data_IF_123525442494
#
_entry.id   IF_123525442494
#
_cell.length_a   1.000
_cell.length_b   1.000
_cell.length_c   1.000
_cell.angle_alpha   90.00
_cell.angle_beta   90.00
_cell.angle_gamma   90.00
#
_symmetry.space_group_name_H-M   'P 1'
#
loop_
_entity.id
_entity.type
_entity.pdbx_description
1 polymer ?
#
# COMPACT_ATOMS: atom_id res chain seq x y z
N UNK A 1 28.08 14.37 -6.13
CA UNK A 1 27.96 13.66 -5.41
C UNK A 1 26.68 12.67 -5.51
N UNK A 2 25.54 12.65 -5.32
CA UNK A 2 24.65 12.58 -5.18
C UNK A 2 24.11 11.27 -6.24
N UNK A 3 25.05 11.46 -7.93
CA UNK A 3 24.93 10.59 -8.94
C UNK A 3 25.11 9.45 -8.55
N UNK A 4 26.37 9.16 -8.21
CA UNK A 4 27.04 8.05 -7.72
C UNK A 4 26.10 7.01 -6.39
N UNK A 5 25.04 7.44 -5.41
CA UNK A 5 24.15 6.86 -5.11
C UNK A 5 23.47 6.13 -5.76
N UNK A 6 22.81 7.13 -6.45
CA UNK A 6 21.91 6.49 -7.65
C UNK A 6 22.16 5.46 -8.40
N UNK A 7 23.82 5.43 -8.94
CA UNK A 7 24.23 4.49 -9.33
C UNK A 7 23.97 3.46 -9.11
N UNK A 8 24.78 3.47 -7.68
CA UNK A 8 24.83 2.55 -6.77
C UNK A 8 23.79 1.36 -6.50
N UNK A 9 23.03 2.50 -6.27
CA UNK A 9 21.43 2.12 -5.86
C UNK A 9 20.86 1.06 -7.27
N UNK A 10 20.82 1.06 -8.51
CA UNK A 10 20.42 0.92 -9.44
C UNK A 10 20.99 -0.49 -9.76
N UNK A 11 22.50 -0.17 -9.22
CA UNK A 11 24.03 -1.31 -9.55
C UNK A 11 23.18 -2.27 -8.60
N UNK A 12 23.01 -2.14 -7.21
CA UNK A 12 22.11 -2.69 -6.14
C UNK A 12 20.72 -3.69 -7.01
N UNK A 13 19.89 -2.91 -7.39
CA UNK A 13 18.91 -3.05 -7.77
C UNK A 13 19.21 -4.59 -9.32
N UNK A 14 19.68 -4.05 -10.14
CA UNK A 14 20.08 -5.25 -11.05
C UNK A 14 20.83 -6.19 -10.75
N UNK A 15 22.07 -6.37 -9.48
CA UNK A 15 22.16 -7.46 -8.86
C UNK A 15 20.91 -8.34 -8.35
N UNK A 16 19.90 -7.74 -7.29
CA UNK A 16 18.95 -8.43 -6.60
C UNK A 16 17.72 -9.29 -7.77
N UNK A 17 17.61 -8.26 -9.12
CA UNK A 17 16.65 -8.75 -9.80
C UNK A 17 17.67 -10.06 -10.48
N UNK A 18 19.06 -9.80 -11.13
CA UNK A 18 19.62 -10.79 -11.72
C UNK A 18 19.50 -12.11 -10.73
N UNK A 19 19.77 -11.99 -9.27
CA UNK A 19 20.15 -13.26 -8.17
C UNK A 19 18.41 -13.92 -8.44
N UNK A 20 17.26 -13.09 -7.74
CA UNK A 20 16.28 -13.09 -7.46
C UNK A 20 15.68 -14.19 -9.24
N UNK A 21 16.30 -13.57 -10.63
CA UNK A 21 15.56 -14.40 -11.70
C UNK A 21 16.41 -15.53 -12.00
N UNK A 22 18.05 -15.93 -11.88
CA UNK A 22 19.16 -16.48 -12.52
C UNK A 22 19.34 -17.46 -11.56
N UNK A 23 19.37 -17.44 -10.42
CA UNK A 23 19.69 -18.38 -9.24
C UNK A 23 18.62 -19.32 -8.47
N UNK A 24 17.50 -18.79 -8.30
CA UNK A 24 16.43 -19.06 -7.76
C UNK A 24 14.67 -19.39 -7.59
N UNK A 25 14.71 -19.75 -9.14
CA UNK A 25 13.78 -20.03 -9.78
C UNK A 25 13.62 -20.79 -11.17
N UNK A 26 14.66 -21.41 -11.26
CA UNK A 26 15.25 -22.38 -12.81
C UNK A 26 13.82 -22.83 -12.96
N UNK A 27 13.41 -23.72 -11.91
CA UNK A 27 11.86 -24.77 -12.41
C UNK A 27 10.64 -23.96 -11.56
N UNK A 28 10.06 -24.17 -13.12
CA UNK A 28 8.56 -23.45 -12.96
C UNK A 28 7.76 -24.47 -12.05
N UNK A 29 7.73 -24.29 -10.85
CA UNK A 29 6.98 -25.45 -9.77
C UNK A 29 6.04 -24.39 -9.01
N UNK A 30 4.99 -25.06 -8.48
CA UNK A 30 4.37 -24.20 -7.68
C UNK A 30 4.66 -23.90 -6.22
N UNK A 31 5.06 -22.54 -6.08
CA UNK A 31 5.84 -22.50 -4.70
C UNK A 31 5.02 -22.72 -3.92
N UNK A 32 5.70 -23.98 -2.67
CA UNK A 32 5.16 -24.18 -1.55
C UNK A 32 4.61 -23.04 -0.56
N UNK A 33 3.63 -23.02 0.37
CA UNK A 33 3.36 -21.68 1.04
C UNK A 33 4.74 -21.36 1.95
N UNK A 34 5.25 -22.28 2.61
CA UNK A 34 6.41 -21.90 3.37
C UNK A 34 7.36 -21.45 3.00
N UNK A 35 7.88 -21.81 1.43
CA UNK A 35 8.54 -21.59 1.19
C UNK A 35 8.64 -19.80 0.26
N UNK A 36 7.09 -19.47 -0.37
CA UNK A 36 6.48 -18.04 -0.26
C UNK A 36 7.05 -17.33 1.34
N UNK A 37 6.41 -17.66 1.81
CA UNK A 37 6.67 -16.78 3.35
C UNK A 37 7.97 -16.35 3.18
N UNK A 38 8.69 -17.91 3.32
CA UNK A 38 11.14 -17.67 3.35
C UNK A 38 11.08 -16.51 2.69
N UNK A 39 10.73 -16.71 1.28
CA UNK A 39 10.91 -15.22 0.16
C UNK A 39 10.03 -14.48 0.69
N UNK A 40 9.08 -13.78 1.16
CA UNK A 40 8.49 -12.67 1.85
C UNK A 40 9.17 -12.04 2.49
N UNK A 41 9.47 -13.20 3.50
CA UNK A 41 10.33 -12.84 4.91
C UNK A 41 12.03 -12.47 4.78
N UNK A 42 12.76 -12.42 3.81
CA UNK A 42 13.77 -12.39 2.97
C UNK A 42 13.72 -11.39 2.24
N UNK A 43 12.54 -10.67 1.64
CA UNK A 43 12.40 -9.53 0.29
C UNK A 43 12.27 -8.21 1.94
N UNK A 44 11.53 -8.58 2.90
CA UNK A 44 11.53 -7.37 4.09
C UNK A 44 12.23 -7.27 4.59
N UNK A 45 13.16 -8.36 5.01
CA UNK A 45 14.44 -8.23 5.83
C UNK A 45 15.26 -7.03 4.96
N UNK A 46 15.50 -7.32 3.68
CA UNK A 46 16.65 -6.81 2.74
C UNK A 46 15.46 -4.83 2.89
N UNK A 47 14.38 -5.08 2.62
CA UNK A 47 13.83 -3.61 2.97
C UNK A 47 14.13 -2.52 4.40
N UNK A 48 13.84 -3.60 5.47
CA UNK A 48 14.75 -3.24 6.90
C UNK A 48 15.85 -2.96 7.07
N UNK A 49 17.08 -3.48 6.54
CA UNK A 49 18.32 -3.51 5.97
C UNK A 49 18.73 -2.13 5.66
N UNK A 50 18.07 -1.98 4.71
CA UNK A 50 18.22 -0.70 3.83
C UNK A 50 17.36 0.25 4.75
N UNK A 51 16.82 0.19 5.27
CA UNK A 51 15.88 1.37 5.95
C UNK A 51 16.84 1.88 7.01
N UNK A 52 18.03 0.99 7.69
CA UNK A 52 18.81 1.27 8.24
C UNK A 52 19.81 1.89 7.75
N UNK A 53 20.50 1.30 6.61
CA UNK A 53 21.56 2.04 5.84
C UNK A 53 20.98 3.62 5.33
N UNK A 54 19.74 3.65 4.94
CA UNK A 54 18.95 5.30 4.84
C UNK A 54 19.10 6.11 6.00
N UNK A 55 18.88 5.37 7.44
CA UNK A 55 18.90 6.27 8.60
C UNK A 55 20.30 6.75 8.83
N UNK A 56 21.08 5.78 8.54
CA UNK A 56 22.75 6.16 8.62
C UNK A 56 23.18 7.42 7.66
N UNK A 57 22.58 6.43 6.39
CA UNK A 57 23.80 8.00 5.09
C UNK A 57 22.65 9.24 5.54
N UNK A 58 21.38 9.62 6.28
CA UNK A 58 20.95 10.72 6.11
C UNK A 58 21.97 11.25 7.42
N UNK A 59 21.88 10.70 8.79
CA UNK A 59 22.36 10.88 9.80
C UNK A 59 23.92 11.26 9.67
N UNK A 60 24.78 10.84 9.08
CA UNK A 60 26.32 11.08 8.82
C UNK A 60 26.45 11.89 7.69
N UNK A 61 25.42 12.53 6.82
CA UNK A 61 25.28 13.27 5.58
C UNK A 61 25.93 12.57 4.59
N UNK A 62 26.09 11.71 4.40
CA UNK A 62 27.02 10.79 3.25
C UNK A 62 26.74 11.10 2.33
N UNK A 63 27.20 11.64 1.13
CA UNK A 63 27.19 12.02 -0.49
C UNK A 63 26.23 13.89 -0.66
N UNK A 64 26.20 14.25 0.96
CA UNK A 64 25.39 15.37 0.89
C UNK A 64 24.08 15.31 1.42
N UNK A 65 23.05 13.57 1.65
CA UNK A 65 21.75 13.54 1.63
C UNK A 65 21.82 14.07 3.01
N UNK A 66 20.59 14.57 3.28
CA UNK A 66 19.92 15.33 4.11
C UNK A 66 19.69 17.01 4.58
N UNK A 67 21.70 17.32 3.29
CA UNK A 67 21.46 18.83 2.98
C UNK A 67 21.15 19.50 2.40
N UNK A 68 19.58 19.68 2.08
CA UNK A 68 18.67 20.03 1.46
C UNK A 68 18.72 21.66 1.01
N UNK A 69 18.97 22.26 -0.38
CA UNK A 69 18.96 23.44 -0.26
C UNK A 69 17.65 24.14 0.36
N UNK A 70 16.31 23.70 0.85
CA UNK A 70 15.45 23.81 1.43
C UNK A 70 15.48 24.02 2.65
N UNK A 71 16.62 24.68 3.31
CA UNK A 71 16.35 25.14 5.48
C UNK A 71 16.31 24.36 6.43
N UNK A 72 15.79 22.91 5.57
CA UNK A 72 15.30 21.87 6.67
C UNK A 72 16.41 20.67 6.54
N UNK A 73 17.42 20.66 7.83
CA UNK A 73 18.51 19.37 7.86
C UNK A 73 17.35 18.17 8.05
N UNK A 74 17.42 17.29 6.90
CA UNK A 74 16.77 16.12 7.12
C UNK A 74 17.43 14.97 7.95
N UNK A 75 17.15 14.72 9.47
CA UNK A 75 17.88 13.78 10.21
C UNK A 75 17.31 12.02 9.75
N UNK A 76 18.54 11.50 10.49
CA UNK A 76 18.51 10.08 9.68
C UNK A 76 17.00 9.05 10.37
N UNK A 77 16.84 9.40 11.64
CA UNK A 77 15.19 8.81 12.31
C UNK A 77 14.22 9.82 11.19
N UNK A 78 14.37 10.75 10.75
CA UNK A 78 13.21 11.22 10.10
C UNK A 78 13.42 10.20 8.44
N UNK A 79 14.55 10.25 7.99
CA UNK A 79 14.49 9.75 6.84
C UNK A 79 13.84 8.15 6.36
N UNK A 80 14.38 7.85 7.89
CA UNK A 80 14.06 6.02 7.81
C UNK A 80 13.00 5.89 8.35
N UNK A 81 12.22 6.90 9.26
CA UNK A 81 10.16 7.08 8.81
C UNK A 81 9.97 6.94 7.97
N UNK A 82 10.04 8.06 6.91
CA UNK A 82 10.00 8.37 5.65
C UNK A 82 9.90 7.05 4.53
N UNK A 83 11.17 6.30 4.61
CA UNK A 83 11.29 5.10 3.84
C UNK A 83 10.42 4.36 4.29
N UNK A 84 10.28 4.26 5.45
CA UNK A 84 9.53 3.16 5.82
C UNK A 84 8.04 3.05 5.65
N UNK A 85 7.61 4.55 6.19
CA UNK A 85 6.34 4.41 5.82
C UNK A 85 5.45 4.49 4.18
N UNK A 86 6.70 5.11 2.91
CA UNK A 86 6.59 4.77 1.82
C UNK A 86 6.41 3.01 1.75
N UNK A 87 7.66 2.33 2.23
CA UNK A 87 8.07 1.18 1.88
C UNK A 87 5.93 0.22 2.12
N UNK A 88 6.12 0.43 3.43
CA UNK A 88 4.44 -0.02 4.09
C UNK A 88 3.33 0.50 2.78
N UNK A 89 3.29 1.80 3.01
CA UNK A 89 2.20 2.61 1.54
C UNK A 89 1.81 1.38 -0.05
N UNK A 90 3.76 1.86 -0.72
CA UNK A 90 3.57 0.53 -1.48
C UNK A 90 3.54 -0.41 -1.48
N UNK A 91 3.83 -1.20 -0.55
CA UNK A 91 3.73 -2.73 -0.71
C UNK A 91 2.44 -2.70 0.16
N UNK A 92 1.50 -2.23 0.56
CA UNK A 92 0.46 -2.37 0.72
C UNK A 92 -0.77 -2.10 -0.89
N UNK A 93 -0.55 -1.03 -1.35
CA UNK A 93 -1.14 -1.04 -2.58
C UNK A 93 -1.31 -1.96 -4.18
N UNK A 94 -0.04 -2.35 -3.86
CA UNK A 94 0.64 -3.57 -4.62
C UNK A 94 0.37 -4.79 -4.20
N UNK A 95 -0.46 -4.87 -3.22
CA UNK A 95 -1.05 -6.10 -3.08
C UNK A 95 -2.48 -6.19 -3.97
N UNK A 96 -3.20 -4.77 -4.22
CA UNK A 96 -3.92 -4.97 -5.32
C UNK A 96 -3.87 -5.07 -6.59
N UNK A 97 -2.50 -4.86 -7.19
CA UNK A 97 -1.93 -5.20 -8.62
C UNK A 97 -1.69 -6.89 -8.68
N UNK A 98 -1.79 -7.39 -7.63
CA UNK A 98 -1.57 -8.76 -7.63
C UNK A 98 -2.76 -9.51 -8.29
N UNK A 99 -4.09 -8.75 -7.86
CA UNK A 99 -5.33 -8.90 -8.07
C UNK A 99 -5.01 -8.89 -9.35
N UNK A 100 -5.27 -7.79 -10.39
CA UNK A 100 -4.98 -7.35 -11.70
C UNK A 100 -4.51 -8.76 -12.66
N UNK A 101 -2.78 -8.47 -11.92
CA UNK A 101 -1.62 -9.77 -12.97
C UNK A 101 -2.24 -10.93 -12.74
N UNK A 102 -3.29 -11.42 -11.60
CA UNK A 102 -4.25 -12.87 -12.16
C UNK A 102 -4.70 -12.81 -12.41
N UNK A 103 -6.10 -11.83 -12.89
CA UNK A 103 -7.11 -11.83 -13.37
C UNK A 103 -6.99 -11.38 -15.16
N UNK A 104 -6.01 -10.49 -15.64
CA UNK A 104 -4.95 -10.84 -17.20
C UNK A 104 -4.43 -12.08 -17.19
N UNK A 105 -3.71 -12.56 -16.57
CA UNK A 105 -2.81 -13.98 -16.83
C UNK A 105 -4.23 -15.46 -17.04
N UNK A 106 -5.20 -14.98 -16.14
CA UNK A 106 -6.47 -15.98 -15.95
C UNK A 106 -6.94 -15.86 -17.52
N UNK A 107 -7.74 -14.57 -17.74
CA UNK A 107 -8.23 -14.00 -18.89
C UNK A 107 -7.95 -13.89 -20.44
N UNK A 108 -6.15 -14.15 -20.66
CA UNK A 108 -5.38 -14.70 -21.74
C UNK A 108 -4.84 -16.24 -21.44
N UNK A 109 -5.25 -16.79 -20.28
CA UNK A 109 -4.93 -18.07 -19.93
C UNK A 109 -3.48 -18.40 -20.47
N UNK A 110 -2.63 -17.33 -19.74
CA UNK A 110 -1.09 -17.26 -19.57
C UNK A 110 -0.88 -18.75 -19.27
N UNK A 111 -0.02 -19.37 -19.64
CA UNK A 111 0.69 -21.02 -19.14
C UNK A 111 1.33 -20.09 -18.08
N UNK A 112 1.83 -21.32 -16.69
CA UNK A 112 2.79 -20.57 -15.77
C UNK A 112 3.69 -20.86 -16.01
N UNK A 113 4.26 -21.36 -17.21
CA UNK A 113 5.52 -21.18 -17.40
C UNK A 113 6.36 -20.02 -18.15
N UNK A 114 4.97 -19.37 -18.86
CA UNK A 114 5.89 -17.99 -19.56
C UNK A 114 5.07 -16.59 -18.53
N UNK A 115 4.21 -17.29 -17.39
CA UNK A 115 3.96 -15.78 -16.07
C UNK A 115 5.16 -15.31 -15.73
N UNK A 116 6.74 -15.95 -15.69
CA UNK A 116 7.59 -15.91 -14.80
C UNK A 116 8.23 -14.72 -15.78
N UNK A 117 8.50 -14.70 -17.18
CA UNK A 117 8.72 -13.60 -18.07
C UNK A 117 8.55 -12.78 -18.07
N UNK A 118 6.60 -12.89 -17.72
CA UNK A 118 5.74 -11.47 -18.22
C UNK A 118 6.48 -10.45 -16.97
N UNK A 119 6.26 -11.40 -15.51
CA UNK A 119 6.34 -10.64 -14.64
C UNK A 119 8.03 -10.05 -14.30
N UNK A 120 8.90 -11.00 -14.78
CA UNK A 120 10.31 -9.85 -15.01
C UNK A 120 10.57 -8.72 -15.81
N UNK A 121 9.98 -8.87 -17.04
CA UNK A 121 9.83 -7.72 -17.78
C UNK A 121 9.00 -6.72 -17.13
N UNK A 122 7.97 -7.12 -16.60
CA UNK A 122 6.75 -6.31 -15.81
C UNK A 122 6.96 -5.59 -14.84
N UNK A 123 8.10 -6.35 -13.96
CA UNK A 123 9.14 -4.96 -12.89
C UNK A 123 9.95 -4.24 -13.25
N UNK A 124 10.51 -4.63 -14.75
CA UNK A 124 11.52 -3.71 -15.21
C UNK A 124 10.70 -2.27 -15.91
N UNK A 125 9.49 -2.76 -16.55
CA UNK A 125 9.19 -1.82 -17.19
C UNK A 125 8.23 -0.81 -16.52
N UNK A 126 7.79 -1.31 -14.66
CA UNK A 126 7.18 -0.71 -13.71
C UNK A 126 7.74 0.07 -13.21
N UNK A 127 9.51 -0.05 -12.80
CA UNK A 127 10.76 0.40 -12.16
C UNK A 127 10.66 1.64 -13.02
N UNK A 128 10.84 1.92 -14.50
CA UNK A 128 11.26 2.41 -15.17
C UNK A 128 9.86 3.65 -15.13
N UNK A 129 8.87 3.41 -15.47
CA UNK A 129 7.22 4.35 -15.26
C UNK A 129 7.36 4.74 -14.37
N UNK A 130 7.62 4.40 -13.05
CA UNK A 130 7.44 5.12 -12.00
C UNK A 130 8.65 6.08 -11.60
N UNK A 131 9.79 5.67 -12.10
CA UNK A 131 11.17 6.45 -12.09
C UNK A 131 10.99 7.84 -12.50
N UNK A 132 9.67 8.05 -14.24
CA UNK A 132 9.40 9.06 -14.76
C UNK A 132 8.16 9.64 -14.41
N UNK A 133 7.20 9.25 -13.48
CA UNK A 133 5.96 9.51 -12.63
C UNK A 133 6.72 10.22 -11.39
N UNK A 134 7.31 9.72 -10.47
CA UNK A 134 7.71 9.89 -9.25
C UNK A 134 8.31 11.25 -9.74
N UNK A 135 9.46 11.17 -10.46
CA UNK A 135 10.62 12.82 -10.59
C UNK A 135 9.40 13.47 -11.37
N UNK A 136 8.82 13.06 -12.27
CA UNK A 136 7.32 14.38 -12.73
C UNK A 136 6.19 14.85 -11.50
N UNK A 137 6.15 13.74 -10.96
CA UNK A 137 4.88 14.20 -9.75
C UNK A 137 6.02 15.07 -8.64
N UNK A 138 7.33 15.08 -8.04
CA UNK A 138 8.01 16.10 -7.45
C UNK A 138 7.97 17.30 -8.17
N UNK A 139 8.34 17.52 -9.58
CA UNK A 139 8.22 18.67 -9.92
C UNK A 139 6.87 19.66 -10.17
N UNK A 140 5.67 18.89 -10.47
CA UNK A 140 4.60 19.02 -10.00
C UNK A 140 4.76 19.57 -9.08
N UNK A 141 4.85 18.66 -7.64
CA UNK A 141 4.21 19.35 -6.39
C UNK A 141 5.44 20.67 -6.27
N UNK A 142 6.15 20.67 -6.56
CA UNK A 142 7.31 21.63 -5.89
C UNK A 142 6.89 23.07 -6.75
N UNK A 143 6.39 23.04 -7.89
CA UNK A 143 6.22 24.10 -8.62
C UNK A 143 4.52 24.83 -8.45
N UNK A 144 3.53 23.64 -8.02
CA UNK A 144 2.59 23.73 -7.97
C UNK A 144 2.06 23.55 -6.40
N UNK A 145 2.09 24.09 -5.48
CA UNK A 145 1.84 24.28 -4.54
C UNK A 145 0.06 23.74 -3.73
N UNK A 146 -0.66 24.24 -5.13
CA UNK A 146 -2.21 24.08 -4.71
C UNK A 146 -2.35 22.43 -5.25
N UNK A 147 -1.65 21.89 -5.84
CA UNK A 147 -1.77 20.24 -6.60
C UNK A 147 -1.58 19.40 -5.36
N UNK A 148 -1.02 19.95 -4.30
CA UNK A 148 -1.03 18.62 -3.01
C UNK A 148 -2.85 18.92 -2.57
N UNK A 149 -3.92 19.82 -2.58
CA UNK A 149 -5.07 19.75 -2.78
C UNK A 149 -5.94 18.67 -3.60
N UNK A 150 -5.63 18.90 -4.92
CA UNK A 150 -5.92 18.34 -6.06
C UNK A 150 -5.58 16.93 -5.71
N UNK A 151 -4.35 16.16 -5.55
CA UNK A 151 -4.21 15.18 -4.98
C UNK A 151 -4.66 14.48 -3.60
N UNK A 152 -4.73 15.38 -2.71
CA UNK A 152 -5.54 14.92 -1.74
C UNK A 152 -7.35 14.92 -1.95
N UNK A 153 -8.00 15.65 -2.92
CA UNK A 153 -8.89 15.22 -3.03
C UNK A 153 -9.57 14.00 -3.85
N UNK A 154 -8.39 13.49 -4.90
CA UNK A 154 -8.38 12.45 -5.58
C UNK A 154 -8.33 11.72 -5.12
N UNK A 155 -7.40 11.38 -4.25
CA UNK A 155 -6.94 10.24 -2.97
C UNK A 155 -8.38 10.23 -2.23
N UNK A 156 -8.81 11.08 -1.66
CA UNK A 156 -10.74 10.87 -0.82
C UNK A 156 -11.46 10.46 -1.96
N UNK A 157 -11.62 10.45 -3.14
CA UNK A 157 -12.65 10.18 -4.29
C UNK A 157 -12.24 8.83 -4.77
N UNK A 158 -10.72 8.59 -4.49
CA UNK A 158 -10.49 7.34 -5.26
C UNK A 158 -10.84 5.81 -4.06
N UNK A 159 -10.61 6.31 -2.54
CA UNK A 159 -10.98 5.35 -1.79
C UNK A 159 -12.60 5.13 -1.31
N UNK A 160 -13.61 6.46 -1.91
CA UNK A 160 -14.79 6.44 -1.44
C UNK A 160 -15.46 5.63 -2.97
N UNK A 161 -14.84 5.84 -4.41
CA UNK A 161 -15.10 4.65 -5.12
C UNK A 161 -14.56 3.77 -4.86
N UNK A 162 -13.50 3.36 -4.40
CA UNK A 162 -13.20 1.85 -4.19
C UNK A 162 -13.89 1.32 -3.12
N UNK A 163 -15.18 1.80 -2.21
CA UNK A 163 -15.65 1.16 -1.09
C UNK A 163 -16.80 0.97 -1.83
N UNK A 164 -17.80 2.34 -2.89
CA UNK A 164 -18.96 2.38 -3.38
C UNK A 164 -19.22 1.27 -4.59
N UNK A 165 -18.71 1.75 -5.66
CA UNK A 165 -18.31 1.69 -7.03
C UNK A 165 -17.59 -0.21 -6.59
N UNK A 166 -18.29 -1.44 -7.15
CA UNK A 166 -17.74 -2.50 -7.38
C UNK A 166 -17.05 -2.34 -8.57
N UNK A 167 -15.75 -3.18 -8.88
CA UNK A 167 -14.99 -3.55 -9.79
C UNK A 167 -15.57 -3.32 -10.88
N UNK A 168 -16.31 -2.38 -11.77
CA UNK A 168 -16.67 -3.00 -12.97
C UNK A 168 -15.29 -3.83 -13.61
N UNK A 169 -15.97 -4.89 -14.26
CA UNK A 169 -15.78 -6.05 -15.26
C UNK A 169 -14.40 -5.13 -15.53
N UNK A 170 -12.82 -4.81 -15.36
CA UNK A 170 -11.93 -4.96 -16.41
C UNK A 170 -12.43 -5.72 -17.50
N UNK A 171 -12.67 -5.14 -18.60
CA UNK A 171 -12.64 -5.66 -20.14
C UNK A 171 -11.11 -5.19 -20.52
N UNK A 172 -9.80 -6.13 -20.07
CA UNK A 172 -9.10 -5.83 -20.86
C UNK A 172 -9.01 -5.63 -22.57
N UNK A 173 -9.96 -5.90 -23.25
CA UNK A 173 -10.10 -5.26 -24.52
C UNK A 173 -10.31 -3.27 -24.79
N UNK A 174 -10.78 -3.19 -24.08
CA UNK A 174 -11.03 -1.84 -23.53
C UNK A 174 -10.14 -0.62 -23.56
N UNK A 175 -8.47 -1.62 -23.04
CA UNK A 175 -7.50 -0.36 -22.58
C UNK A 175 -6.92 -0.07 -24.06
N UNK A 176 -7.01 1.78 -23.68
CA UNK A 176 -6.52 2.18 -24.81
C UNK A 176 -4.98 2.27 -25.59
N UNK A 177 -4.07 1.63 -24.62
CA UNK A 177 -2.82 0.96 -25.01
C UNK A 177 -3.09 -0.25 -25.71
N UNK A 178 -3.46 -1.27 -25.12
CA UNK A 178 -3.64 -2.81 -26.09
C UNK A 178 -4.63 -2.10 -27.83
N UNK A 179 -5.23 -1.33 -27.65
CA UNK A 179 -6.08 -1.22 -28.83
C UNK A 179 -5.05 -0.23 -30.07
N UNK A 180 -4.61 0.67 -28.91
CA UNK A 180 -3.02 1.50 -29.72
C UNK A 180 -2.33 0.39 -30.19
N UNK A 181 -1.63 -0.68 -29.49
CA UNK A 181 -1.14 -1.44 -29.99
C UNK A 181 -1.56 -2.53 -31.12
N UNK A 182 -3.11 -3.22 -31.11
CA UNK A 182 -3.28 -3.65 -32.12
C UNK A 182 -3.46 -2.61 -33.81
N UNK A 183 -3.59 -1.66 -33.42
CA UNK A 183 -3.68 -0.75 -34.12
C UNK A 183 -2.13 -0.61 -35.10
N UNK A 184 -1.08 -0.66 -34.62
CA UNK A 184 0.37 -0.38 -34.86
C UNK A 184 1.10 -1.80 -35.20
N UNK A 185 0.65 -3.10 -34.62
CA UNK A 185 1.57 -4.68 -34.69
C UNK A 185 -0.05 -5.26 -35.02
N UNK A 186 0.25 -6.19 -36.11
CA UNK A 186 -1.00 -7.21 -36.14
C UNK A 186 -0.66 -8.61 -34.97
N UNK A 187 -1.45 -9.23 -34.42
CA UNK A 187 -1.50 -9.68 -33.79
C UNK A 187 -1.39 -11.65 -34.05
N UNK A 188 -0.62 -12.38 -33.37
CA UNK A 188 -0.68 -13.52 -33.95
C UNK A 188 -1.98 -14.43 -32.92
N UNK A 189 -2.11 -15.52 -33.64
CA UNK A 189 -3.66 -16.41 -32.71
C UNK A 189 -3.07 -17.28 -31.90
N UNK A 190 -2.06 -17.26 -31.61
CA UNK A 190 -1.55 -17.79 -30.18
C UNK A 190 -0.19 -17.52 -29.37
N UNK A 191 0.14 -18.55 -28.82
CA UNK A 191 1.40 -17.60 -27.47
C UNK A 191 2.57 -18.79 -28.79
N UNK A 192 3.84 -18.17 -29.23
CA UNK A 192 5.01 -18.64 -29.72
C UNK A 192 5.78 -18.68 -28.50
N UNK A 193 6.31 -19.57 -27.92
CA UNK A 193 7.32 -19.80 -26.38
C UNK A 193 6.71 -18.70 -25.60
N UNK A 194 8.15 -18.30 -25.42
CA UNK A 194 7.95 -17.30 -24.51
C UNK A 194 8.64 -16.00 -25.01
N UNK A 195 8.07 -15.92 -26.52
CA UNK A 195 8.69 -14.52 -27.56
C UNK A 195 7.54 -13.65 -27.03
N UNK A 196 8.01 -12.31 -27.21
CA UNK A 196 7.22 -11.50 -27.45
C UNK A 196 6.70 -11.24 -28.44
N UNK A 197 7.70 -11.02 -29.65
CA UNK A 197 7.22 -10.64 -30.99
C UNK A 197 7.54 -12.08 -31.80
N UNK A 198 7.26 -12.03 -33.12
CA UNK A 198 7.95 -12.65 -34.05
C UNK A 198 7.61 -12.19 -35.50
N UNK A 199 8.89 -12.99 -36.22
CA UNK A 199 8.46 -12.17 -37.23
C UNK A 199 7.97 -13.20 -38.51
N UNK A 200 7.06 -13.14 -38.90
CA UNK A 200 6.33 -14.06 -40.03
C UNK A 200 5.63 -13.48 -40.97
N UNK A 201 6.30 -14.33 -42.16
CA UNK A 201 5.56 -13.44 -43.68
C UNK A 201 6.63 -12.25 -43.73
N UNK A 202 7.45 -11.94 -43.14
CA UNK A 202 8.10 -10.44 -43.03
C UNK A 202 7.90 -9.17 -42.36
N UNK A 203 6.99 -9.51 -41.66
CA UNK A 203 5.78 -8.75 -41.16
C UNK A 203 5.88 -9.40 -39.32
N UNK A 204 6.84 -7.98 -38.70
CA UNK A 204 6.52 -8.27 -37.30
C UNK A 204 5.20 -8.22 -36.48
N UNK A 205 5.00 -9.35 -35.76
CA UNK A 205 3.89 -9.85 -35.19
C UNK A 205 3.95 -9.87 -33.99
N UNK A 206 3.01 -9.00 -33.06
CA UNK A 206 2.99 -8.86 -31.43
C UNK A 206 2.25 -10.17 -30.74
N UNK A 207 2.89 -11.13 -30.23
CA UNK A 207 2.11 -12.66 -29.28
C UNK A 207 1.29 -11.75 -28.56
N UNK A 208 -0.17 -12.89 -27.90
CA UNK A 208 -0.55 -12.21 -26.63
C UNK A 208 0.12 -12.26 -25.54
N UNK A 209 1.16 -12.81 -25.38
CA UNK A 209 2.77 -12.21 -24.03
C UNK A 209 2.74 -11.01 -23.77
N UNK A 210 3.09 -10.23 -25.21
CA UNK A 210 3.20 -8.61 -25.08
C UNK A 210 2.12 -7.91 -24.77
N UNK A 211 0.67 -8.60 -25.21
CA UNK A 211 -0.53 -7.55 -24.84
C UNK A 211 -0.58 -7.76 -23.29
N UNK A 212 -0.30 -8.66 -22.54
CA UNK A 212 -0.39 -9.19 -21.18
C UNK A 212 0.16 -8.38 -20.68
N UNK A 213 1.78 -7.94 -21.10
CA UNK A 213 2.39 -7.05 -20.32
C UNK A 213 2.33 -6.12 -20.32
N UNK A 214 1.83 -5.11 -21.86
CA UNK A 214 1.26 -4.17 -21.79
C UNK A 214 -0.15 -3.73 -20.96
N UNK A 215 -1.24 -4.60 -20.94
CA UNK A 215 -1.89 -4.02 -19.86
C UNK A 215 -1.59 -4.27 -18.19
N UNK A 216 -0.64 -4.90 -17.65
CA UNK A 216 -0.18 -4.98 -16.39
C UNK A 216 0.76 -3.79 -16.02
N UNK A 217 1.46 -3.50 -17.52
CA UNK A 217 2.12 -2.32 -17.36
C UNK A 217 1.19 -0.53 -17.00
N UNK A 218 0.45 -1.04 -17.85
CA UNK A 218 -0.45 0.22 -18.15
C UNK A 218 -1.65 0.24 -16.85
N UNK A 219 -1.95 -0.87 -16.73
CA UNK A 219 -2.58 -1.12 -15.05
C UNK A 219 -1.88 -0.84 -13.55
N UNK A 220 -0.48 -0.51 -13.80
CA UNK A 220 0.35 -0.31 -12.72
C UNK A 220 0.61 1.71 -12.91
N UNK A 221 0.88 2.07 -13.97
CA UNK A 221 0.27 3.41 -14.17
C UNK A 221 -0.92 3.98 -13.86
N UNK A 222 -2.03 3.00 -14.02
CA UNK A 222 -2.95 4.04 -13.59
C UNK A 222 -2.98 3.83 -11.94
N UNK A 223 -2.53 2.37 -11.38
CA UNK A 223 -2.14 2.63 -9.95
C UNK A 223 -1.85 3.76 -8.95
N UNK A 224 0.05 3.77 -9.68
CA UNK A 224 0.38 5.18 -9.88
C UNK A 224 -0.35 6.63 -9.27
N UNK A 225 -1.20 6.57 -10.34
CA UNK A 225 -1.66 8.06 -9.72
C UNK A 225 -2.26 8.02 -8.42
N UNK A 226 -2.99 7.30 -7.74
CA UNK A 226 -3.50 6.59 -6.48
C UNK A 226 -2.18 6.66 -5.16
N UNK A 227 -0.98 5.94 -6.06
CA UNK A 227 0.06 5.82 -5.02
C UNK A 227 1.26 6.79 -4.72
N UNK A 228 1.38 7.70 -6.12
CA UNK A 228 2.46 8.56 -5.75
C UNK A 228 1.86 9.84 -5.41
N UNK A 229 0.78 10.34 -5.53
CA UNK A 229 0.24 11.50 -4.32
C UNK A 229 0.04 10.89 -2.85
N UNK A 230 -0.15 10.16 -2.92
CA UNK A 230 -0.17 9.06 -1.47
C UNK A 230 1.46 9.07 -0.73
N UNK A 231 2.47 8.50 -1.31
CA UNK A 231 3.81 8.80 -0.99
C UNK A 231 4.20 10.51 -0.50
N UNK A 232 4.11 11.30 -1.62
CA UNK A 232 4.21 12.65 -2.03
C UNK A 232 3.49 13.16 -0.42
N UNK A 233 2.14 12.92 0.08
CA UNK A 233 1.88 13.04 1.78
C UNK A 233 3.08 12.87 2.87
N UNK A 234 3.82 12.14 2.71
CA UNK A 234 5.05 11.30 3.53
C UNK A 234 6.41 11.83 3.65
N UNK A 235 6.68 12.08 1.99
CA UNK A 235 8.28 12.51 1.66
C UNK A 235 7.88 12.92 0.17
N UNK A 236 8.74 13.90 0.01
CA UNK A 236 8.84 14.77 -1.56
C UNK A 236 10.78 14.55 -2.16
N UNK A 237 11.52 13.69 -0.84
CA UNK A 237 13.04 13.48 -1.12
C UNK A 237 12.59 12.18 -2.62
N UNK A 238 13.41 12.78 -3.25
CA UNK A 238 12.90 11.10 -4.49
C UNK A 238 13.31 10.25 -4.43
N UNK A 239 14.38 10.32 -3.56
CA UNK A 239 15.95 9.45 -3.21
C UNK A 239 15.17 8.16 -2.49
N UNK A 240 14.10 8.65 -1.50
CA UNK A 240 13.12 8.16 -0.45
C UNK A 240 12.02 7.63 -1.29
N UNK A 241 11.13 8.64 -1.54
CA UNK A 241 10.31 7.66 -2.69
C UNK A 241 10.55 6.77 -3.59
N UNK A 242 11.49 7.20 -3.97
CA UNK A 242 12.17 5.94 -5.66
C UNK A 242 12.86 4.56 -4.56
N UNK A 243 13.46 4.59 -3.61
CA UNK A 243 13.83 3.40 -3.03
C UNK A 243 13.32 2.54 -2.51
N UNK A 244 12.18 3.54 -1.56
CA UNK A 244 11.21 2.40 -0.60
C UNK A 244 10.16 1.99 -1.70
N UNK A 245 9.80 2.58 -2.66
CA UNK A 245 8.57 2.19 -3.74
C UNK A 245 9.45 0.98 -4.75
N UNK A 246 11.00 0.71 -4.87
CA UNK A 246 11.31 -0.38 -5.06
C UNK A 246 11.32 -1.90 -4.57
N UNK A 247 12.18 -1.10 -3.52
CA UNK A 247 12.17 -2.05 -2.38
C UNK A 247 10.43 -3.02 -1.98
N UNK A 248 9.43 -2.05 -2.07
CA UNK A 248 7.84 -2.34 -1.88
C UNK A 248 7.90 -3.53 -3.24
N UNK A 249 8.15 -3.69 -4.28
CA UNK A 249 8.19 -4.18 -5.65
C UNK A 249 8.91 -5.24 -5.74
N UNK A 250 9.98 -5.12 -5.39
CA UNK A 250 10.85 -6.35 -5.41
C UNK A 250 10.29 -7.28 -4.14
N UNK A 251 10.26 -8.79 -4.91
CA UNK A 251 9.29 -9.82 -3.62
C UNK A 251 7.74 -10.05 -3.99
N UNK A 252 7.43 -9.09 -5.00
CA UNK A 252 5.97 -9.32 -5.33
C UNK A 252 5.83 -10.65 -6.27
N UNK A 253 6.86 -10.81 -7.23
CA UNK A 253 7.07 -11.89 -7.90
C UNK A 253 6.70 -13.57 -7.07
N UNK A 254 7.48 -13.18 -5.77
CA UNK A 254 7.62 -14.51 -4.87
C UNK A 254 5.78 -14.63 -4.21
N UNK A 255 5.85 -13.02 -3.41
CA UNK A 255 4.05 -12.94 -3.21
C UNK A 255 2.84 -13.41 -3.99
N UNK A 256 3.21 -13.36 -5.36
CA UNK A 256 1.85 -13.49 -6.35
C UNK A 256 1.82 -15.11 -6.24
N UNK A 257 2.84 -15.92 -6.53
CA UNK A 257 2.49 -17.54 -6.03
C UNK A 257 2.04 -17.96 -4.81
N UNK A 258 2.40 -16.82 -4.08
CA UNK A 258 1.85 -17.32 -1.86
C UNK A 258 0.55 -16.72 -2.21
N UNK A 259 0.55 -15.17 -2.70
CA UNK A 259 -0.81 -14.94 -2.77
C UNK A 259 -2.27 -15.27 -3.33
N UNK A 260 -1.89 -15.61 -4.79
CA UNK A 260 -3.08 -16.35 -5.61
C UNK A 260 -4.16 -16.94 -5.21
N UNK A 261 -3.04 -17.89 -4.39
CA UNK A 261 -4.08 -19.05 -3.44
C UNK A 261 -4.84 -18.15 -2.01
N UNK A 262 -4.22 -17.31 -1.54
CA UNK A 262 -5.08 -16.78 -0.49
C UNK A 262 -5.93 -15.63 -0.65
N UNK A 263 -5.98 -15.08 -1.89
CA UNK A 263 -6.30 -13.52 -1.75
C UNK A 263 -7.72 -13.53 -1.59
N UNK A 264 -8.83 -14.31 -1.57
CA UNK A 264 -9.95 -14.60 -1.59
C UNK A 264 -10.21 -14.74 -0.09
N UNK A 265 -9.10 -14.92 0.90
CA UNK A 265 -9.02 -14.55 2.27
C UNK A 265 -9.52 -13.18 3.01
N UNK A 266 -8.85 -12.28 2.04
CA UNK A 266 -8.21 -10.92 2.30
C UNK A 266 -9.41 -9.75 2.02
N UNK A 267 -10.93 -10.31 2.53
CA UNK A 267 -11.39 -9.08 1.73
C UNK A 267 -12.09 -7.83 2.68
N UNK A 268 -10.99 -7.88 3.85
CA UNK A 268 -11.11 -6.50 4.61
C UNK A 268 -9.88 -5.84 4.29
N UNK A 269 -8.97 -6.09 3.41
CA UNK A 269 -7.60 -5.21 2.93
C UNK A 269 -8.32 -4.72 2.08
N UNK A 270 -9.18 -4.79 1.31
CA UNK A 270 -9.60 -3.84 0.47
C UNK A 270 -9.96 -2.75 1.04
N UNK A 271 -11.15 -2.70 2.24
CA UNK A 271 -11.53 -1.43 2.67
C UNK A 271 -10.52 -0.65 3.59
N UNK A 272 -8.96 -1.52 4.43
CA UNK A 272 -7.81 -0.72 5.13
C UNK A 272 -7.08 0.02 4.03
N UNK A 273 -7.14 -0.50 2.29
CA UNK A 273 -6.42 0.17 1.62
C UNK A 273 -7.31 1.68 1.14
N UNK A 274 -8.50 1.44 0.68
CA UNK A 274 -9.80 2.83 0.76
C UNK A 274 -9.62 3.53 2.16
N UNK A 275 -9.53 3.07 3.27
CA UNK A 275 -9.70 4.04 4.46
C UNK A 275 -8.23 4.47 4.48
N UNK A 276 -7.16 4.24 4.70
CA UNK A 276 -5.75 4.68 3.91
C UNK A 276 -5.91 5.61 2.52
N UNK A 277 -6.10 5.77 1.63
CA UNK A 277 -6.39 6.20 0.61
C UNK A 277 -6.74 7.61 1.15
N UNK A 278 -7.92 7.60 1.79
CA UNK A 278 -8.82 8.51 2.50
C UNK A 278 -8.03 9.13 3.37
N UNK A 279 -7.20 8.90 4.79
CA UNK A 279 -6.70 9.02 5.57
C UNK A 279 -5.31 10.11 4.97
N UNK A 280 -4.86 9.76 4.02
CA UNK A 280 -3.42 10.12 3.67
C UNK A 280 -4.21 11.67 2.50
N UNK A 281 -5.49 11.25 2.15
CA UNK A 281 -6.37 12.20 1.09
C UNK A 281 -6.47 13.21 1.86
N UNK A 282 -6.89 13.47 3.11
CA UNK A 282 -7.55 14.31 4.11
C UNK A 282 -6.06 14.84 4.69
N UNK A 283 -5.23 14.01 4.75
CA UNK A 283 -3.64 14.72 5.65
C UNK A 283 -2.83 15.98 4.57
N UNK A 284 -3.38 15.34 3.23
CA UNK A 284 -2.82 16.14 2.06
C UNK A 284 -3.27 17.76 1.97
N UNK A 285 -4.84 17.65 2.78
CA UNK A 285 -6.06 18.35 2.21
C UNK A 285 -5.93 19.44 3.37
N UNK A 286 -5.18 19.31 4.56
CA UNK A 286 -5.11 19.64 5.54
C UNK A 286 -3.70 20.04 6.04
N UNK A 287 -2.78 19.64 5.25
CA UNK A 287 -1.05 20.08 5.36
C UNK A 287 -0.88 21.40 5.61
N UNK A 288 -1.94 22.47 4.83
CA UNK A 288 -1.33 23.48 5.26
C UNK A 288 -1.90 24.06 6.51
N UNK A 289 -2.49 24.07 7.22
CA UNK A 289 -3.66 24.20 8.77
C UNK A 289 -2.62 23.25 10.09
N UNK A 290 -2.44 22.01 9.52
CA UNK A 290 -2.29 21.07 10.61
C UNK A 290 -1.16 19.75 9.75
N UNK A 291 0.02 19.93 10.32
CA UNK A 291 1.34 18.84 9.93
C UNK A 291 1.12 17.68 10.91
N UNK A 292 0.45 16.59 10.57
CA UNK A 292 0.54 15.34 11.17
C UNK A 292 1.90 14.52 11.25
N UNK A 293 2.14 14.47 12.03
CA UNK A 293 3.81 13.63 12.54
C UNK A 293 3.87 12.43 11.77
N UNK A 294 4.95 12.16 11.13
CA UNK A 294 5.41 11.10 10.39
C UNK A 294 4.97 9.89 11.51
N UNK A 295 5.41 9.50 12.83
CA UNK A 295 5.45 8.44 13.45
C UNK A 295 3.54 8.22 13.78
N UNK A 296 3.15 9.04 14.06
CA UNK A 296 1.18 8.87 13.85
C UNK A 296 0.72 8.51 12.73
N UNK A 297 1.31 8.68 11.38
CA UNK A 297 0.84 8.33 9.96
C UNK A 297 1.45 7.31 9.99
N UNK A 298 2.21 6.63 10.16
CA UNK A 298 2.70 5.28 9.79
C UNK A 298 2.25 4.27 10.98
N UNK A 299 1.87 4.65 12.43
CA UNK A 299 0.90 3.85 13.14
C UNK A 299 -0.22 3.83 12.86
N UNK A 300 -0.53 5.07 12.39
CA UNK A 300 -2.11 4.54 11.73
C UNK A 300 -1.84 3.71 10.60
N UNK A 301 -0.79 3.71 9.51
CA UNK A 301 -0.89 2.80 8.83
C UNK A 301 -1.13 1.14 8.93
N UNK A 302 -0.10 0.99 9.79
CA UNK A 302 0.48 0.09 10.31
C UNK A 302 -0.45 -0.60 11.17
N UNK A 303 -1.60 0.58 12.07
CA UNK A 303 -2.56 -0.29 12.74
C UNK A 303 -4.16 -0.50 12.05
N UNK A 304 -4.46 -0.04 10.59
CA UNK A 304 -5.15 -0.09 9.78
C UNK A 304 -4.92 -1.21 9.13
N UNK A 305 -4.04 -1.52 8.39
CA UNK A 305 -2.87 -2.97 7.67
C UNK A 305 -3.58 -4.25 8.89
N UNK A 306 -2.82 -4.06 10.10
CA UNK A 306 -3.03 -5.03 10.95
C UNK A 306 -4.41 -5.36 11.25
N UNK A 307 -5.04 -4.43 11.17
CA UNK A 307 -6.25 -4.80 11.67
C UNK A 307 -7.15 -5.06 10.71
N UNK A 308 -7.12 -4.99 9.66
CA UNK A 308 -7.84 -5.59 8.08
C UNK A 308 -7.39 -6.83 8.13
N UNK A 309 -6.03 -6.92 8.30
CA UNK A 309 -5.59 -8.44 8.33
C UNK A 309 -5.95 -9.31 9.66
N UNK A 310 -6.36 -8.97 10.70
CA UNK A 310 -6.63 -9.89 11.58
C UNK A 310 -7.91 -10.40 11.68
N UNK A 311 -8.77 -8.63 11.26
CA UNK A 311 -10.55 -8.99 11.40
C UNK A 311 -10.63 -10.12 9.58
N UNK A 312 -10.15 -10.16 8.62
CA UNK A 312 -9.67 -11.24 7.57
C UNK A 312 -9.72 -12.62 8.12
N UNK A 313 -8.87 -13.14 8.96
CA UNK A 313 -8.81 -13.57 9.51
C UNK A 313 -9.38 -14.81 10.27
N UNK A 314 -9.93 -13.69 11.61
CA UNK A 314 -11.02 -14.10 12.43
C UNK A 314 -12.33 -14.09 11.58
N UNK A 315 -13.10 -13.31 10.63
CA UNK A 315 -14.08 -13.82 9.89
C UNK A 315 -13.62 -14.82 9.28
N UNK A 316 -12.94 -15.43 8.97
CA UNK A 316 -12.59 -16.89 8.21
C UNK A 316 -13.06 -17.79 9.12
N UNK A 317 -13.62 -18.31 10.36
CA UNK A 317 -14.21 -19.10 11.23
C UNK A 317 -15.56 -19.07 10.85
N UNK A 318 -16.23 -18.73 10.30
CA UNK A 318 -17.71 -18.37 9.79
C UNK A 318 -18.21 -18.92 8.69
N UNK A 319 -17.41 -19.13 7.27
CA UNK A 319 -17.94 -19.59 6.40
C UNK A 319 -17.26 -20.61 5.67
N UNK A 320 -17.33 -21.81 6.18
CA UNK A 320 -17.39 -23.30 5.03
C UNK A 320 -18.41 -23.25 4.16
N UNK A 321 -18.21 -22.75 3.39
CA UNK A 321 -18.79 -23.32 2.01
C UNK A 321 -18.07 -23.92 1.03
N UNK A 322 -18.05 -25.18 0.39
CA UNK A 322 -17.46 -26.14 -0.10
C UNK A 322 -16.55 -25.70 -1.58
N UNK A 323 -15.73 -25.81 -2.08
CA UNK A 323 -15.11 -25.43 -3.32
C UNK A 323 -15.54 -25.64 -4.76
N UNK A 324 -16.52 -24.47 -5.16
CA UNK A 324 -17.02 -24.22 -6.21
C UNK A 324 -15.74 -22.93 -7.02
N UNK A 325 -15.09 -23.38 -8.73
CA UNK A 325 -14.21 -22.99 -9.08
C UNK A 325 -14.35 -21.33 -8.72
N UNK A 326 -12.94 -20.38 -8.53
CA UNK A 326 -12.87 -19.37 -7.94
C UNK A 326 -13.10 -18.25 -8.83
N UNK A 327 -13.48 -18.04 -10.18
CA UNK A 327 -13.36 -16.49 -10.34
C UNK A 327 -14.15 -15.93 -10.92
N UNK A 328 -15.73 -16.78 -10.83
CA UNK A 328 -17.19 -16.29 -11.16
C UNK A 328 -17.43 -15.30 -9.85
N UNK A 329 -17.49 -15.99 -8.21
CA UNK A 329 -17.89 -15.99 -7.22
C UNK A 329 -17.96 -14.92 -6.42
N UNK A 330 -16.58 -14.60 -6.33
CA UNK A 330 -15.50 -13.39 -6.21
C UNK A 330 -16.40 -11.90 -6.23
N UNK A 331 -16.73 -11.78 -7.68
CA UNK A 331 -17.84 -10.62 -7.95
C UNK A 331 -18.76 -10.51 -7.11
N UNK A 332 -19.50 -11.69 -7.26
CA UNK A 332 -20.60 -12.10 -6.77
C UNK A 332 -20.35 -12.30 -4.95
N UNK A 333 -19.85 -12.54 -4.32
CA UNK A 333 -19.69 -12.33 -2.82
C UNK A 333 -19.50 -10.90 -2.22
N UNK A 334 -18.74 -10.35 -2.84
CA UNK A 334 -18.60 -8.96 -2.67
C UNK A 334 -20.26 -8.33 -3.30
N UNK A 335 -20.91 -8.87 -4.03
CA UNK A 335 -22.16 -8.57 -4.60
C UNK A 335 -23.06 -8.53 -3.21
N UNK A 336 -23.18 -9.39 -1.89
CA UNK A 336 -23.80 -9.54 -1.26
C UNK A 336 -23.56 -8.71 0.28
N UNK A 337 -22.04 -7.89 0.13
CA UNK A 337 -21.88 -7.24 1.07
C UNK A 337 -22.85 -6.70 1.53
N UNK A 338 -23.60 -6.41 2.66
CA UNK A 338 -24.79 -5.32 3.40
C UNK A 338 -24.17 -4.59 3.49
N UNK A 339 -24.74 -3.27 3.33
CA UNK A 339 -24.55 -2.20 3.95
C UNK A 339 -24.26 -1.76 5.41
N UNK A 340 -24.16 -2.66 6.21
CA UNK A 340 -24.53 -2.74 7.49
C UNK A 340 -23.35 -3.68 7.52
N UNK A 341 -22.73 -4.66 7.19
CA UNK A 341 -21.23 -5.23 7.16
C UNK A 341 -20.30 -4.28 6.79
N UNK A 342 -20.68 -3.61 5.51
CA UNK A 342 -19.84 -1.91 5.39
C UNK A 342 -19.62 -1.36 6.48
N UNK A 343 -20.53 -0.76 7.18
CA UNK A 343 -20.67 0.32 7.89
C UNK A 343 -19.89 -0.48 9.28
N UNK A 344 -20.36 -1.89 9.83
CA UNK A 344 -19.10 -2.31 10.98
C UNK A 344 -17.79 -2.69 10.56
N UNK A 345 -17.16 -2.80 9.07
CA UNK A 345 -15.64 -2.37 9.09
C UNK A 345 -15.46 -1.15 9.07
N UNK A 346 -16.32 -0.14 8.35
CA UNK A 346 -15.58 0.84 8.15
C UNK A 346 -15.67 1.49 9.63
N UNK A 347 -16.52 1.12 11.03
CA UNK A 347 -16.59 1.00 12.59
C UNK A 347 -15.46 0.85 13.21
N UNK A 348 -15.00 -0.39 12.84
CA UNK A 348 -14.03 -1.56 13.32
C UNK A 348 -12.54 -1.01 12.49
N UNK A 349 -11.80 -0.82 11.51
CA UNK A 349 -10.68 -0.16 11.09
C UNK A 349 -10.74 1.25 11.30
N UNK A 350 -11.63 2.20 12.13
CA UNK A 350 -11.74 4.10 11.79
C UNK A 350 -11.45 3.70 13.68
N UNK A 351 -12.21 2.75 13.76
CA UNK A 351 -12.04 2.94 15.56
C UNK A 351 -10.72 2.58 16.21
N UNK A 352 -10.07 1.17 15.73
CA UNK A 352 -9.33 0.46 16.33
C UNK A 352 -8.21 1.37 15.86
N UNK A 353 -8.45 1.91 14.46
CA UNK A 353 -6.92 3.00 14.09
C UNK A 353 -6.83 4.61 14.93
N UNK A 354 -7.81 4.58 15.67
CA UNK A 354 -8.24 5.93 16.72
C UNK A 354 -8.02 5.40 18.22
N UNK A 355 -8.31 4.10 18.42
CA UNK A 355 -7.15 3.57 19.43
C UNK A 355 -5.96 3.49 19.07
N UNK A 356 -5.21 3.30 18.20
CA UNK A 356 -3.68 2.68 18.61
C UNK A 356 -3.11 3.82 18.41
N UNK A 357 -3.73 4.96 17.44
CA UNK A 357 -2.94 6.63 17.77
C UNK A 357 -3.18 6.76 19.81
N UNK A 358 -3.98 7.04 19.71
CA UNK A 358 -3.94 7.06 21.50
C UNK A 358 -3.72 6.49 22.35
N UNK A 359 -3.31 4.93 22.04
CA UNK A 359 -2.51 4.09 22.54
C UNK A 359 -0.74 4.71 22.73
N UNK A 360 -0.34 4.95 20.90
CA UNK A 360 0.84 5.38 21.08
C UNK A 360 1.28 6.78 21.66
N UNK A 361 0.08 7.86 21.65
CA UNK A 361 0.34 8.91 22.21
C UNK A 361 0.64 8.69 23.75
N UNK A 362 0.42 7.62 24.70
CA UNK A 362 0.96 6.85 26.13
C UNK A 362 2.56 7.54 25.85
N UNK A 363 3.52 6.62 25.61
CA UNK A 363 4.71 6.88 24.63
C UNK A 363 5.00 8.36 23.83
N UNK A 364 4.50 8.71 23.02
CA UNK A 364 4.41 9.75 22.66
C UNK A 364 4.12 10.91 23.26
N UNK A 365 4.43 12.21 23.30
CA UNK A 365 4.12 13.40 24.08
C UNK A 365 2.55 13.76 23.23
N UNK A 366 1.48 13.46 23.89
CA UNK A 366 0.02 13.60 22.88
C UNK A 366 -1.07 13.44 23.94
N UNK A 367 -2.46 14.24 23.57
CA UNK A 367 -3.31 14.00 24.16
C UNK A 367 -4.19 12.44 24.23
N UNK A 368 -3.15 11.42 24.40
CA UNK A 368 -3.61 10.21 24.69
C UNK A 368 -5.19 9.99 25.56
N UNK A 369 -5.25 10.54 26.80
CA UNK A 369 -6.57 10.58 27.28
C UNK A 369 -7.70 10.69 26.64
N UNK A 370 -7.34 11.68 25.47
CA UNK A 370 -8.44 12.38 24.75
C UNK A 370 -8.68 10.91 23.47
N UNK A 371 -8.51 10.67 22.85
CA UNK A 371 -7.92 9.74 21.87
C UNK A 371 -8.08 8.84 21.80
N UNK A 372 -7.71 7.84 23.12
CA UNK A 372 -8.11 6.57 23.83
C UNK A 372 -10.31 6.57 23.85
N UNK A 373 -10.34 7.28 24.38
CA UNK A 373 -11.88 7.25 24.79
C UNK A 373 -12.63 7.65 23.44
N UNK A 374 -12.06 8.43 22.46
CA UNK A 374 -12.85 8.51 21.04
C UNK A 374 -12.85 7.24 20.34
N UNK A 375 -11.56 6.25 20.16
CA UNK A 375 -11.61 4.98 19.62
C UNK A 375 -12.17 4.15 19.89
N UNK A 376 -12.56 4.22 21.07
CA UNK A 376 -13.49 3.22 21.71
C UNK A 376 -14.99 3.62 21.95
N UNK A 377 -15.29 4.66 22.04
CA UNK A 377 -16.77 5.41 21.61
C UNK A 377 -16.94 5.47 20.21
N UNK A 378 -16.57 5.25 19.13
CA UNK A 378 -16.20 4.85 17.60
C UNK A 378 -16.21 3.53 17.55
N UNK A 379 -15.72 2.33 18.35
CA UNK A 379 -16.35 1.20 18.56
C UNK A 379 -17.46 0.74 19.32
N UNK A 380 -17.41 1.41 20.22
CA UNK A 380 -18.55 0.82 20.80
C UNK A 380 -20.12 1.37 20.06
N UNK A 381 -20.25 1.78 18.77
CA UNK A 381 -21.38 1.85 17.97
C UNK A 381 -22.13 0.50 17.65
N UNK A 382 -20.65 -0.14 17.34
CA UNK A 382 -21.00 -1.67 16.69
C UNK A 382 -20.81 -3.15 17.45
N UNK A 383 -19.86 -2.83 18.47
CA UNK A 383 -18.92 -3.64 18.65
C UNK A 383 -19.18 -3.67 20.54
N UNK A 384 -20.00 -4.79 21.03
CA UNK A 384 -20.39 -4.68 22.19
C UNK A 384 -19.44 -4.78 23.34
N UNK A 385 -18.32 -5.64 22.93
CA UNK A 385 -16.85 -5.79 23.50
C UNK A 385 -16.41 -4.05 24.03
N UNK A 386 -16.08 -3.28 22.90
CA UNK A 386 -16.16 -2.14 22.81
C UNK A 386 -16.78 -1.20 24.33
N UNK A 387 -17.97 -1.71 23.81
CA UNK A 387 -18.99 -0.56 24.87
C UNK A 387 -18.89 -1.00 26.36
N UNK A 388 -18.33 -2.30 26.26
CA UNK A 388 -17.82 -2.49 28.00
C UNK A 388 -16.47 -1.84 28.62
N UNK A 389 -15.62 -2.02 27.54
CA UNK A 389 -14.59 -1.12 27.82
C UNK A 389 -14.55 0.53 27.85
N UNK A 390 -15.29 1.41 27.37
CA UNK A 390 -15.95 2.64 26.70
C UNK A 390 -16.84 3.87 28.43
N UNK A 391 -17.50 2.20 28.66
CA UNK A 391 -18.45 2.37 30.09
C UNK A 391 -17.54 2.60 31.07
N UNK A 392 -16.60 1.46 30.98
CA UNK A 392 -15.64 1.67 32.56
C UNK A 392 -14.66 2.64 32.45
N UNK A 393 -14.02 3.31 31.61
CA UNK A 393 -13.57 4.16 31.54
C UNK A 393 -14.15 5.32 31.73
N UNK A 394 -15.02 5.91 31.15
CA UNK A 394 -15.84 6.81 31.46
C UNK A 394 -16.20 6.66 32.94
N UNK A 395 -16.66 5.76 33.60
CA UNK A 395 -16.71 5.48 35.39
C UNK A 395 -15.25 5.96 36.10
N UNK A 396 -14.20 5.70 35.42
CA UNK A 396 -13.05 6.05 35.99
C UNK A 396 -13.15 7.46 36.47
N UNK A 397 -13.40 7.99 34.84
CA UNK A 397 -12.56 9.44 34.35
C UNK A 397 -13.56 10.61 35.28
N UNK A 398 -14.97 10.07 35.33
CA UNK A 398 -15.93 10.65 36.37
C UNK A 398 -15.46 10.76 37.66
N UNK A 399 -14.98 9.59 38.44
CA UNK A 399 -14.58 9.49 39.84
C UNK A 399 -13.24 10.53 39.88
N UNK A 400 -12.46 10.18 39.19
CA UNK A 400 -11.35 11.15 39.26
C UNK A 400 -11.55 12.60 39.31
N UNK A 401 -12.56 13.16 38.43
CA UNK A 401 -12.80 14.46 38.50
C UNK A 401 -13.45 14.85 39.62
N UNK A 402 -14.72 14.05 40.49
CA UNK A 402 -14.98 14.12 41.46
C UNK A 402 -14.58 14.59 42.49
N UNK A 403 -13.55 13.63 42.55
CA UNK A 403 -11.97 13.52 43.55
C UNK A 403 -11.23 15.08 43.53
N UNK A 404 -10.93 15.04 41.99
CA UNK A 404 -10.55 16.75 42.25
C UNK A 404 -11.10 17.57 42.29
N UNK A 405 -12.52 17.55 42.25
CA UNK A 405 -13.33 18.90 42.57
C UNK A 405 -13.82 19.03 43.98
N UNK A 406 -13.59 17.70 44.75
CA UNK A 406 -14.04 17.78 45.82
C UNK A 406 -13.08 18.44 47.08
N UNK A 407 -11.62 17.81 46.49
CA UNK A 407 -9.88 18.21 46.84
C UNK A 407 -10.09 19.69 46.34
N UNK A 408 -10.23 20.26 45.44
CA UNK A 408 -10.62 21.79 45.59
C UNK A 408 -11.22 22.62 45.89
N UNK A 409 -12.59 22.51 46.19
CA UNK A 409 -13.52 22.47 47.13
C UNK A 409 -13.16 22.38 48.54
N UNK A 410 -12.24 21.52 49.30
CA UNK A 410 -12.43 21.59 50.79
C UNK A 410 -11.03 22.44 50.51
N UNK A 411 -10.12 22.97 49.56
CA UNK A 411 -8.68 23.43 50.08
C UNK A 411 -9.27 25.30 49.77
N UNK A 412 -10.49 25.58 48.95
CA UNK A 412 -11.10 26.80 49.27
C UNK A 412 -11.86 27.18 50.09
N UNK A 413 -12.39 26.07 51.03
CA UNK A 413 -13.20 25.92 52.55
C UNK A 413 -12.36 26.68 53.54
N UNK A 414 -10.70 25.75 53.41
CA UNK A 414 -9.73 26.21 54.43
C UNK A 414 -9.06 27.32 54.11
N UNK A 415 -9.28 28.30 53.47
CA UNK A 415 -8.62 29.37 52.86
C UNK A 415 -9.29 30.80 53.07
N UNK A 416 -10.38 30.30 53.61
CA UNK A 416 -11.31 31.55 53.40
C UNK A 416 -12.32 31.10 55.07
#
# INVERSE_FOLDING_TARGET
>A
MESWLWLAFIGLILLLLVLDLGFFHRTPRAVSTREALAWSFFWIMQALAFNLFIYFLYENHWFGMGLNASQTILDGQEAALQFLAGYVIEKSLSLDNIVIIALVFSYFKVPLIYQHRVLFWGILGVLFLRLIMILGGIALVSTFHWINYVFGAFLIFTAIKMLVIRHDNLEPQNNPLVRLAYRYFPMTSGFHEDRFFIRNEGRLQMTPLFVVLLVIESSDVLFAIDSIPAIFAVTKEPFIVFTSNIFAILGLRSLYFALASMMQRFAYLKASLAFLMAFVGVKMLIANHYQIPIGVSLAMIGGVLLTGILASIFAQGRDTAPLVSPIANEQEALSQVTMRQVRKIITLVVGSTVLLVGIAMLVLPGPAFVVIPIGLAILAKEFVWAKHWYEKIKEHSKNLVDKVSDAVKKKNDQDD
#
